data_IF_494344410483
#
_entry.id   IF_494344410483
#
_cell.length_a   1.000
_cell.length_b   1.000
_cell.length_c   1.000
_cell.angle_alpha   90.00
_cell.angle_beta   90.00
_cell.angle_gamma   90.00
#
_symmetry.space_group_name_H-M   'P 1'
#
loop_
_entity.id
_entity.type
_entity.pdbx_description
1 polymer ?
#
# COMPACT_ATOMS: atom_id res chain seq x y z
N UNK A 1 -35.24 -5.64 32.96
CA UNK A 1 -36.34 -4.90 31.87
C UNK A 1 -34.78 -4.12 31.05
N UNK A 2 -34.41 -5.27 30.22
CA UNK A 2 -33.92 -4.50 29.34
C UNK A 2 -33.77 -3.82 28.30
N UNK A 3 -34.13 -2.64 27.73
CA UNK A 3 -34.84 -1.88 26.75
C UNK A 3 -33.92 -2.48 25.65
N UNK A 4 -34.59 -1.81 24.28
CA UNK A 4 -34.17 -2.82 23.14
C UNK A 4 -33.47 -1.54 22.36
N UNK A 5 -32.35 -1.38 22.07
CA UNK A 5 -31.65 -1.11 21.55
C UNK A 5 -31.88 -0.81 20.06
N UNK A 6 -32.38 0.22 19.53
CA UNK A 6 -32.82 0.32 17.94
C UNK A 6 -31.17 0.86 17.54
N UNK A 7 -30.99 -0.57 16.77
CA UNK A 7 -30.56 -0.36 15.44
C UNK A 7 -30.71 0.95 14.19
N UNK A 8 -29.68 1.95 14.03
CA UNK A 8 -29.93 2.63 13.02
C UNK A 8 -29.69 1.99 11.80
N UNK A 9 -30.65 2.10 10.73
CA UNK A 9 -31.29 1.58 9.83
C UNK A 9 -29.98 1.30 8.74
N UNK A 10 -29.32 0.79 8.03
CA UNK A 10 -28.55 -0.01 7.19
C UNK A 10 -28.83 1.08 5.70
N UNK A 11 -29.63 1.59 5.37
CA UNK A 11 -30.47 2.84 4.18
C UNK A 11 -29.46 4.30 4.47
N UNK A 12 -29.35 4.19 5.46
CA UNK A 12 -29.17 5.75 5.68
C UNK A 12 -27.79 6.01 5.34
N UNK A 13 -26.60 4.98 5.70
CA UNK A 13 -25.39 4.70 5.64
C UNK A 13 -25.04 4.75 4.19
N UNK A 14 -25.95 4.21 3.79
CA UNK A 14 -25.25 3.74 2.05
C UNK A 14 -25.60 5.38 1.47
N UNK A 15 -26.46 6.17 1.64
CA UNK A 15 -26.48 7.24 0.96
C UNK A 15 -25.57 8.36 1.53
N UNK A 16 -24.99 8.10 2.65
CA UNK A 16 -24.33 9.56 2.72
C UNK A 16 -22.74 8.91 2.28
N UNK A 17 -22.61 7.34 2.01
CA UNK A 17 -21.35 7.00 1.34
C UNK A 17 -21.09 7.67 -0.29
N UNK A 18 -21.83 7.69 -0.80
CA UNK A 18 -21.75 7.63 -2.36
C UNK A 18 -21.87 9.46 -2.61
N UNK A 19 -22.27 10.13 -1.92
CA UNK A 19 -21.44 11.90 -1.49
C UNK A 19 -20.27 11.93 -1.32
N UNK A 20 -19.87 11.18 -0.80
CA UNK A 20 -18.35 10.99 -0.23
C UNK A 20 -17.13 10.76 -1.02
N UNK A 21 -17.59 10.03 -1.76
CA UNK A 21 -17.00 9.18 -2.79
C UNK A 21 -16.68 9.51 -3.64
N UNK A 22 -18.03 10.54 -4.31
CA UNK A 22 -17.73 11.33 -5.68
C UNK A 22 -16.69 12.97 -5.07
N UNK A 23 -16.87 13.33 -4.14
CA UNK A 23 -15.95 14.21 -3.72
C UNK A 23 -14.67 13.76 -3.59
N UNK A 24 -14.12 12.80 -3.42
CA UNK A 24 -12.93 12.02 -3.19
C UNK A 24 -12.34 11.51 -4.22
N UNK A 25 -13.02 11.07 -5.47
CA UNK A 25 -12.50 10.87 -6.62
C UNK A 25 -12.69 12.34 -7.84
N UNK A 26 -13.70 13.31 -7.06
CA UNK A 26 -13.23 14.35 -8.05
C UNK A 26 -11.91 15.22 -7.32
N UNK A 27 -11.84 15.61 -6.12
CA UNK A 27 -10.61 16.26 -5.69
C UNK A 27 -9.12 15.17 -5.67
N UNK A 28 -9.19 14.00 -6.04
CA UNK A 28 -7.94 12.85 -6.55
C UNK A 28 -7.93 13.88 -8.27
N UNK A 29 -8.77 13.59 -9.12
CA UNK A 29 -8.62 14.35 -10.60
C UNK A 29 -8.43 16.00 -10.45
N UNK A 30 -8.51 16.80 -9.66
CA UNK A 30 -8.47 18.17 -9.61
C UNK A 30 -6.89 18.20 -8.98
N UNK A 31 -6.26 17.34 -8.09
CA UNK A 31 -5.09 17.12 -7.69
C UNK A 31 -4.02 16.69 -8.93
N UNK A 32 -4.50 15.89 -9.81
CA UNK A 32 -4.05 15.26 -11.32
C UNK A 32 -3.59 16.49 -12.09
N UNK A 33 -5.10 17.21 -12.01
CA UNK A 33 -4.68 18.62 -13.05
C UNK A 33 -3.74 19.30 -12.69
N UNK A 34 -4.04 19.75 -11.25
CA UNK A 34 -3.11 20.44 -10.66
C UNK A 34 -1.39 20.14 -11.14
N UNK A 35 -0.98 19.14 -10.58
CA UNK A 35 0.77 18.40 -11.21
C UNK A 35 0.67 18.22 -13.08
N UNK A 36 -0.01 18.20 -13.77
CA UNK A 36 -0.16 18.47 -15.15
C UNK A 36 0.33 19.89 -14.95
N UNK A 37 -0.60 21.08 -14.15
CA UNK A 37 -0.18 22.35 -14.16
C UNK A 37 1.01 22.93 -14.00
N UNK A 38 1.48 21.86 -12.96
CA UNK A 38 2.62 22.72 -12.48
C UNK A 38 3.92 21.69 -13.32
N UNK A 39 4.00 20.68 -13.92
CA UNK A 39 5.08 20.33 -14.49
C UNK A 39 5.04 20.82 -16.00
N UNK A 40 3.79 21.29 -16.75
CA UNK A 40 3.79 21.68 -17.59
C UNK A 40 4.60 23.43 -17.45
N UNK A 41 4.21 23.80 -16.53
CA UNK A 41 5.03 25.38 -16.41
C UNK A 41 6.11 24.88 -15.47
N UNK A 42 6.68 24.11 -15.25
CA UNK A 42 8.28 24.16 -14.84
C UNK A 42 8.65 23.87 -16.16
N UNK A 43 8.24 23.61 -17.48
CA UNK A 43 9.07 23.28 -18.94
C UNK A 43 8.65 24.21 -19.57
N UNK A 44 7.91 25.00 -19.22
CA UNK A 44 7.29 26.63 -20.25
C UNK A 44 8.59 27.34 -19.27
N UNK A 45 8.75 27.32 -17.70
CA UNK A 45 9.51 27.87 -17.30
C UNK A 45 11.04 27.69 -17.63
N UNK A 46 11.65 26.74 -18.42
CA UNK A 46 12.87 25.59 -18.26
C UNK A 46 13.23 26.32 -19.87
N UNK A 47 12.16 26.34 -20.68
CA UNK A 47 11.97 27.04 -22.19
C UNK A 47 12.26 28.20 -22.20
N UNK A 48 11.34 29.34 -21.42
CA UNK A 48 11.62 30.55 -21.40
C UNK A 48 13.58 30.83 -20.67
N UNK A 49 13.70 30.24 -19.36
CA UNK A 49 15.10 30.21 -19.03
C UNK A 49 16.18 30.24 -20.33
N UNK A 50 15.86 29.21 -21.14
CA UNK A 50 17.10 28.93 -21.60
C UNK A 50 16.77 27.92 -23.20
N UNK A 51 16.24 28.23 -24.54
CA UNK A 51 16.60 27.79 -25.34
C UNK A 51 17.96 27.79 -26.52
N UNK A 52 18.90 26.41 -26.18
CA UNK A 52 18.98 25.32 -25.97
C UNK A 52 18.99 24.84 -24.34
N UNK A 53 18.69 23.64 -23.78
CA UNK A 53 18.85 23.27 -22.43
C UNK A 53 20.20 23.02 -22.34
N UNK A 54 21.32 23.70 -21.76
CA UNK A 54 22.84 22.96 -21.86
C UNK A 54 23.29 23.23 -20.10
N UNK A 55 22.50 24.24 -19.07
CA UNK A 55 22.56 24.65 -18.06
C UNK A 55 22.00 23.31 -16.98
N UNK A 56 22.66 22.94 -16.24
CA UNK A 56 22.18 21.79 -15.32
C UNK A 56 20.55 22.19 -14.60
N UNK A 57 20.64 23.16 -13.86
CA UNK A 57 19.40 23.98 -13.38
C UNK A 57 18.17 23.42 -14.51
N UNK A 58 18.30 23.92 -16.13
CA UNK A 58 17.41 23.83 -16.90
C UNK A 58 17.09 22.58 -16.98
N UNK A 59 18.11 21.82 -17.48
CA UNK A 59 17.97 20.27 -16.73
C UNK A 59 17.17 19.42 -15.64
N UNK A 60 17.10 20.06 -15.08
CA UNK A 60 16.64 19.60 -13.69
C UNK A 60 15.29 20.19 -13.82
N UNK A 61 14.85 21.41 -13.82
CA UNK A 61 13.42 21.31 -14.11
C UNK A 61 12.79 20.49 -15.28
N UNK A 62 13.15 20.37 -16.77
CA UNK A 62 13.14 19.06 -17.33
C UNK A 62 12.36 18.11 -17.11
N UNK A 63 13.64 17.60 -16.16
CA UNK A 63 13.11 15.73 -15.63
C UNK A 63 12.49 16.15 -14.29
N UNK A 64 12.48 17.08 -13.82
CA UNK A 64 11.26 17.27 -12.58
C UNK A 64 9.96 17.10 -13.39
N UNK A 65 9.77 17.90 -14.18
CA UNK A 65 8.55 18.55 -14.63
C UNK A 65 8.30 17.15 -15.85
N UNK A 66 8.57 16.66 -16.37
CA UNK A 66 8.77 14.84 -17.17
C UNK A 66 8.09 14.38 -15.94
N UNK A 67 8.87 14.20 -14.40
CA UNK A 67 8.57 13.52 -13.74
C UNK A 67 6.70 13.45 -13.42
N UNK A 68 6.70 14.49 -13.16
CA UNK A 68 5.49 15.46 -12.12
C UNK A 68 4.72 14.77 -13.30
N UNK A 69 4.78 15.33 -14.75
CA UNK A 69 3.62 14.41 -15.78
C UNK A 69 2.96 12.98 -15.41
N UNK A 70 4.25 12.35 -15.49
CA UNK A 70 4.54 11.31 -15.67
C UNK A 70 3.83 10.98 -14.15
N UNK A 71 4.14 11.06 -13.04
CA UNK A 71 2.98 10.89 -11.90
C UNK A 71 1.71 11.37 -11.87
N UNK A 72 1.51 12.62 -12.53
CA UNK A 72 -0.13 12.78 -12.78
C UNK A 72 -1.02 11.94 -13.66
N UNK A 73 -0.28 11.35 -14.31
CA UNK A 73 -1.11 9.73 -15.47
C UNK A 73 -0.97 8.93 -14.77
N UNK A 74 0.11 8.47 -13.88
CA UNK A 74 -0.46 7.74 -12.89
C UNK A 74 -1.27 7.89 -11.92
N UNK A 75 -1.59 8.92 -11.66
CA UNK A 75 -2.95 9.38 -10.40
C UNK A 75 -4.17 9.62 -11.02
N UNK A 76 -4.03 9.77 -12.51
CA UNK A 76 -5.43 9.54 -13.27
C UNK A 76 -6.08 8.16 -13.41
N UNK A 77 -4.84 6.82 -14.12
CA UNK A 77 -5.20 5.89 -13.99
C UNK A 77 -5.69 5.29 -12.22
N UNK A 78 -5.02 6.00 -11.55
CA UNK A 78 -5.29 5.20 -10.18
C UNK A 78 -6.88 6.14 -9.52
N UNK A 79 -7.55 7.02 -10.58
CA UNK A 79 -9.15 7.62 -9.87
C UNK A 79 -9.70 6.17 -10.76
N UNK A 80 -9.33 5.51 -11.71
CA UNK A 80 -10.30 4.25 -12.25
C UNK A 80 -10.32 2.85 -11.47
N UNK A 81 -9.85 3.06 -10.65
CA UNK A 81 -10.06 1.78 -9.60
C UNK A 81 -8.76 1.04 -9.14
N UNK A 82 -7.54 1.10 -9.63
CA UNK A 82 -6.50 0.77 -9.42
C UNK A 82 -5.77 0.68 -7.95
N UNK A 83 -6.08 -0.24 -7.17
CA UNK A 83 -5.96 0.22 -5.40
C UNK A 83 -3.82 0.96 -5.40
N UNK A 84 -3.11 -0.11 -6.33
CA UNK A 84 -1.81 -0.02 -6.53
C UNK A 84 -1.30 0.98 -6.77
N UNK A 85 -2.02 1.79 -8.18
CA UNK A 85 -1.31 2.72 -8.65
C UNK A 85 -1.60 4.57 -7.80
N UNK A 86 -2.72 4.17 -6.59
CA UNK A 86 -2.76 5.07 -5.82
C UNK A 86 -1.73 5.53 -4.83
N UNK A 87 -1.05 4.26 -4.28
CA UNK A 87 0.35 3.69 -3.56
C UNK A 87 1.38 4.88 -4.26
N UNK A 88 1.68 4.25 -5.64
CA UNK A 88 2.50 4.32 -6.18
C UNK A 88 2.69 5.77 -6.89
N UNK A 89 1.12 6.48 -7.00
CA UNK A 89 1.28 7.88 -7.32
C UNK A 89 1.56 9.06 -5.87
N UNK A 90 1.01 8.40 -5.01
CA UNK A 90 1.18 9.39 -3.87
C UNK A 90 3.08 9.11 -3.33
N UNK A 91 3.93 7.87 -3.45
CA UNK A 91 5.28 7.79 -3.46
C UNK A 91 5.94 8.65 -4.63
N UNK A 92 5.30 8.87 -5.86
CA UNK A 92 6.00 9.58 -6.62
C UNK A 92 5.59 11.25 -6.72
N UNK A 93 4.37 11.39 -6.20
CA UNK A 93 4.12 12.97 -5.64
C UNK A 93 5.49 13.59 -5.00
N UNK A 94 5.33 12.64 -3.38
CA UNK A 94 6.67 12.84 -2.47
C UNK A 94 8.12 13.08 -3.39
N UNK A 95 8.56 12.17 -4.07
CA UNK A 95 9.33 12.45 -4.43
C UNK A 95 9.84 13.67 -5.59
N UNK A 96 9.17 13.70 -6.95
CA UNK A 96 8.56 14.63 -6.95
C UNK A 96 8.54 15.90 -6.42
N UNK A 97 8.00 16.36 -5.11
CA UNK A 97 7.91 17.18 -4.42
C UNK A 97 9.69 17.19 -3.67
N UNK A 98 9.93 16.64 -3.29
CA UNK A 98 11.71 16.77 -2.99
C UNK A 98 12.30 17.12 -3.46
N UNK A 99 12.29 16.61 -5.17
CA UNK A 99 13.32 17.73 -6.14
C UNK A 99 12.86 18.48 -6.48
N UNK A 100 11.85 19.03 -6.19
CA UNK A 100 10.96 20.51 -6.11
C UNK A 100 11.71 21.65 -4.90
N UNK A 101 11.72 20.35 -4.00
CA UNK A 101 12.23 21.60 -2.94
C UNK A 101 13.97 21.72 -2.76
N UNK A 102 14.17 20.37 -3.51
CA UNK A 102 15.73 21.03 -3.52
C UNK A 102 16.38 21.89 -4.57
N UNK A 103 15.41 21.74 -5.98
CA UNK A 103 15.65 22.96 -7.07
C UNK A 103 14.94 24.24 -6.05
N UNK A 104 14.21 24.29 -5.51
CA UNK A 104 14.22 26.34 -5.19
C UNK A 104 14.93 26.45 -4.23
N UNK A 105 15.58 25.52 -3.21
CA UNK A 105 16.89 25.65 -2.28
C UNK A 105 17.79 26.40 -2.81
N UNK A 106 18.22 25.10 -4.19
CA UNK A 106 19.36 25.59 -4.70
C UNK A 106 18.98 26.85 -5.31
N UNK A 107 18.18 27.20 -5.73
CA UNK A 107 17.93 29.04 -6.37
C UNK A 107 17.91 29.89 -5.69
N UNK A 108 17.63 29.55 -4.21
CA UNK A 108 17.78 30.54 -3.24
C UNK A 108 19.17 30.78 -2.73
N UNK A 109 19.97 29.82 -2.20
CA UNK A 109 21.22 29.63 -1.71
C UNK A 109 22.49 30.47 -2.87
N UNK A 110 21.94 30.53 -3.99
CA UNK A 110 22.88 30.92 -4.90
C UNK A 110 22.26 31.55 -6.08
N UNK A 111 22.20 33.00 -5.51
CA UNK A 111 21.24 33.53 -7.17
C UNK A 111 21.97 34.16 -7.82
N UNK A 112 23.13 34.38 -7.40
CA UNK A 112 24.30 35.41 -7.69
C UNK A 112 24.85 34.00 -9.34
N UNK A 113 25.27 33.02 -8.63
CA UNK A 113 25.93 31.72 -9.40
C UNK A 113 24.84 31.65 -10.40
N UNK A 114 23.74 31.24 -9.80
CA UNK A 114 22.63 31.00 -11.21
C UNK A 114 22.70 31.96 -12.39
N UNK A 115 22.62 32.63 -12.08
CA UNK A 115 22.14 34.04 -13.22
C UNK A 115 23.89 34.06 -13.41
N UNK A 116 25.08 34.12 -13.13
CA UNK A 116 26.37 33.86 -13.95
C UNK A 116 26.53 32.43 -14.64
N UNK A 117 26.03 31.54 -14.54
CA UNK A 117 25.98 30.09 -15.43
C UNK A 117 25.12 30.36 -16.25
N UNK A 118 23.36 31.16 -16.44
CA UNK A 118 22.51 31.03 -17.16
C UNK A 118 23.36 32.38 -18.29
N UNK A 119 23.92 33.26 -17.92
CA UNK A 119 24.33 34.59 -18.62
C UNK A 119 25.77 34.09 -19.31
N UNK A 120 26.83 33.25 -18.85
CA UNK A 120 27.80 32.46 -19.48
C UNK A 120 27.55 31.68 -20.81
N UNK A 121 26.15 30.98 -20.63
CA UNK A 121 25.96 30.24 -21.48
C UNK A 121 24.79 30.91 -22.67
N UNK A 122 24.46 32.29 -21.93
CA UNK A 122 23.70 33.38 -23.07
C UNK A 122 25.00 33.58 -23.69
N UNK A 123 25.78 34.62 -23.01
CA UNK A 123 26.73 35.11 -24.09
C UNK A 123 27.56 34.48 -25.30
N UNK A 124 27.77 32.59 -24.69
CA UNK A 124 28.07 31.60 -25.74
C UNK A 124 27.68 31.68 -26.72
N UNK A 125 25.77 31.88 -27.39
CA UNK A 125 24.99 31.43 -28.00
C UNK A 125 24.46 33.06 -28.51
N UNK A 126 25.06 33.93 -28.01
CA UNK A 126 24.98 35.56 -28.92
C UNK A 126 24.05 35.55 -28.54
N UNK A 127 22.87 36.02 -27.51
CA UNK A 127 21.41 36.47 -27.67
C UNK A 127 21.39 36.97 -26.47
N UNK A 128 20.72 38.29 -26.64
CA UNK A 128 20.20 39.21 -25.55
C UNK A 128 21.03 39.87 -24.15
N UNK A 129 20.76 40.74 -23.82
CA UNK A 129 21.42 41.66 -22.69
C UNK A 129 21.04 41.32 -21.26
N UNK A 130 21.78 41.34 -20.39
CA UNK A 130 22.10 41.34 -19.16
C UNK A 130 20.71 41.83 -18.26
N UNK A 131 20.27 42.78 -18.80
CA UNK A 131 18.67 43.50 -17.60
C UNK A 131 17.49 42.58 -18.08
N UNK A 132 17.40 42.01 -18.88
CA UNK A 132 16.53 40.96 -19.29
C UNK A 132 16.32 39.87 -18.33
N UNK A 133 17.64 38.99 -18.18
CA UNK A 133 18.06 37.86 -17.88
C UNK A 133 17.57 37.81 -16.43
N UNK A 134 17.88 39.04 -15.73
CA UNK A 134 17.96 39.37 -14.01
C UNK A 134 16.41 39.12 -13.90
N UNK A 135 15.91 39.78 -14.13
CA UNK A 135 14.36 40.08 -14.12
C UNK A 135 13.74 38.85 -14.88
N UNK A 136 14.10 38.23 -15.44
CA UNK A 136 13.50 36.84 -15.66
C UNK A 136 13.58 35.59 -14.75
N UNK A 137 14.83 36.07 -13.88
CA UNK A 137 15.28 34.91 -12.94
C UNK A 137 14.62 35.44 -11.87
N UNK A 138 14.75 36.57 -11.17
CA UNK A 138 13.81 37.36 -10.16
C UNK A 138 12.11 36.91 -10.28
N UNK A 139 11.72 36.67 -11.01
CA UNK A 139 10.01 36.38 -11.73
C UNK A 139 9.71 34.60 -11.35
N UNK A 140 11.09 34.60 -12.28
CA UNK A 140 11.12 32.43 -12.15
C UNK A 140 11.33 32.29 -10.44
N UNK A 141 12.15 33.25 -9.64
CA UNK A 141 12.07 32.87 -8.20
C UNK A 141 10.77 32.54 -7.70
N UNK A 142 9.96 33.67 -7.93
CA UNK A 142 8.72 33.65 -7.19
C UNK A 142 8.05 33.26 -7.50
N UNK A 143 7.49 32.45 -8.98
CA UNK A 143 6.92 31.62 -9.84
C UNK A 143 7.30 30.13 -9.11
N UNK A 144 8.47 29.82 -8.69
CA UNK A 144 8.74 28.55 -8.38
C UNK A 144 8.49 28.36 -6.85
N UNK A 145 8.50 29.58 -5.61
CA UNK A 145 8.07 29.61 -4.76
C UNK A 145 6.46 29.07 -4.42
N UNK A 146 5.85 30.38 -5.40
CA UNK A 146 4.44 30.03 -5.67
C UNK A 146 3.86 28.71 -5.92
N UNK A 147 4.69 27.59 -6.78
CA UNK A 147 4.49 26.27 -7.39
C UNK A 147 5.02 25.33 -6.43
N UNK A 148 5.81 25.55 -5.89
CA UNK A 148 6.11 24.55 -4.57
C UNK A 148 5.46 25.38 -3.33
N UNK A 149 4.81 26.07 -3.35
CA UNK A 149 3.81 26.23 -2.15
C UNK A 149 2.38 25.39 -2.55
N UNK A 150 1.76 25.74 -4.08
CA UNK A 150 0.89 24.33 -4.56
C UNK A 150 1.10 23.47 -4.63
N UNK A 151 2.11 23.12 -4.83
CA UNK A 151 2.91 21.51 -4.15
C UNK A 151 2.39 21.00 -2.93
N UNK A 152 3.26 21.99 -2.08
CA UNK A 152 2.77 21.30 -0.43
C UNK A 152 1.35 21.07 -0.13
N UNK A 153 0.50 22.20 -0.95
CA UNK A 153 -0.70 21.87 -0.41
C UNK A 153 -1.81 20.80 -1.37
N UNK A 154 -1.09 20.35 -2.21
CA UNK A 154 -1.29 19.00 -3.07
C UNK A 154 -1.06 18.08 -2.07
N UNK A 155 0.41 17.79 -1.98
CA UNK A 155 0.62 16.67 -1.04
C UNK A 155 -0.15 16.80 0.22
N UNK A 156 -0.25 17.66 1.02
CA UNK A 156 -1.10 17.55 2.34
C UNK A 156 -2.53 17.59 2.12
N UNK A 157 -3.20 17.37 0.54
CA UNK A 157 -3.82 16.62 0.97
C UNK A 157 -4.42 16.16 0.19
N UNK A 158 -3.06 15.36 -0.19
CA UNK A 158 -2.83 13.62 -0.60
C UNK A 158 -3.00 12.83 0.63
N UNK A 159 -2.46 13.31 1.34
CA UNK A 159 -1.92 12.93 2.60
C UNK A 159 -3.61 13.23 3.93
N UNK A 160 -4.23 14.14 3.76
CA UNK A 160 -5.82 13.94 4.35
C UNK A 160 -6.68 12.70 3.82
N UNK A 161 -6.83 12.63 2.44
CA UNK A 161 -7.52 11.92 2.14
C UNK A 161 -7.13 10.34 1.90
N UNK A 162 -5.92 10.08 2.03
CA UNK A 162 -5.48 8.49 2.23
C UNK A 162 -5.56 8.55 3.66
N UNK A 163 -5.71 9.38 4.85
CA UNK A 163 -5.94 8.98 5.86
C UNK A 163 -7.21 9.01 6.09
N UNK A 164 -8.46 9.46 5.47
CA UNK A 164 -9.51 9.24 5.64
C UNK A 164 -9.87 7.91 4.50
N UNK A 165 -9.28 8.38 3.67
CA UNK A 165 -9.21 6.23 3.01
C UNK A 165 -8.80 4.41 3.68
N UNK A 166 -7.89 5.23 4.52
CA UNK A 166 -7.31 4.31 5.38
C UNK A 166 -8.50 4.16 6.22
N UNK A 167 -8.83 5.06 7.25
CA UNK A 167 -9.64 5.04 7.95
C UNK A 167 -10.81 4.54 7.27
N UNK A 168 -11.65 4.55 6.35
CA UNK A 168 -12.96 3.76 6.05
C UNK A 168 -12.56 2.90 5.69
N UNK A 169 -11.09 2.03 4.78
CA UNK A 169 -10.55 0.57 4.95
C UNK A 169 -10.95 -0.13 5.96
N UNK A 170 -10.19 0.36 7.18
CA UNK A 170 -10.00 -0.22 8.61
C UNK A 170 -11.32 -0.92 8.79
N UNK A 171 -12.43 -0.07 8.34
CA UNK A 171 -13.86 0.24 9.12
C UNK A 171 -14.60 -1.00 8.65
N UNK A 172 -14.49 -1.37 6.86
CA UNK A 172 -14.91 -2.03 6.10
C UNK A 172 -14.67 -3.43 6.29
N UNK A 173 -13.02 -3.91 6.74
CA UNK A 173 -12.53 -4.63 6.76
C UNK A 173 -12.96 -5.18 8.52
N UNK A 174 -13.50 -4.39 9.35
CA UNK A 174 -14.07 -4.88 10.88
C UNK A 174 -15.78 -5.41 10.17
N UNK A 175 -15.86 -4.45 9.13
CA UNK A 175 -17.47 -4.70 9.03
C UNK A 175 -17.66 -6.18 8.65
N UNK A 176 -16.41 -6.59 7.73
CA UNK A 176 -16.43 -7.98 6.96
C UNK A 176 -15.87 -8.74 8.10
N UNK A 177 -15.31 -8.74 8.65
CA UNK A 177 -14.36 -9.22 10.32
C UNK A 177 -15.48 -9.76 11.09
N UNK A 178 -16.34 -8.41 11.31
CA UNK A 178 -17.27 -8.97 12.39
C UNK A 178 -18.48 -9.82 12.44
N UNK A 179 -19.01 -10.16 10.72
CA UNK A 179 -19.75 -10.92 10.46
C UNK A 179 -18.94 -12.72 11.16
N UNK A 180 -17.71 -13.04 10.59
CA UNK A 180 -16.91 -13.79 9.66
C UNK A 180 -16.61 -14.15 11.34
N UNK A 181 -16.09 -13.75 12.41
CA UNK A 181 -15.81 -13.63 13.62
C UNK A 181 -16.88 -14.37 14.31
N UNK A 182 -18.09 -13.57 14.11
CA UNK A 182 -19.44 -13.90 14.70
C UNK A 182 -20.03 -15.18 14.54
N UNK A 183 -20.56 -15.99 13.20
CA UNK A 183 -20.45 -17.00 12.57
C UNK A 183 -18.89 -17.85 12.96
N UNK A 184 -17.74 -17.90 13.27
CA UNK A 184 -17.28 -18.69 13.88
C UNK A 184 -17.27 -18.66 15.73
N UNK A 185 -17.75 -17.60 16.30
CA UNK A 185 -18.11 -17.84 17.55
C UNK A 185 -19.59 -18.59 18.01
N UNK A 186 -20.54 -18.33 17.13
CA UNK A 186 -21.66 -19.14 17.09
C UNK A 186 -21.11 -20.90 16.45
N UNK A 187 -20.57 -21.06 15.53
CA UNK A 187 -19.85 -22.51 15.41
C UNK A 187 -19.00 -22.84 16.60
N UNK A 188 -17.90 -22.16 17.06
CA UNK A 188 -17.45 -22.71 18.50
C UNK A 188 -18.37 -23.53 19.66
N UNK A 189 -19.27 -22.44 19.76
CA UNK A 189 -20.48 -22.44 20.73
C UNK A 189 -21.34 -23.89 20.12
N UNK A 190 -21.37 -23.90 19.25
CA UNK A 190 -22.30 -25.42 18.50
C UNK A 190 -21.07 -26.39 18.83
N UNK A 191 -20.27 -26.88 18.40
CA UNK A 191 -19.15 -27.54 18.54
C UNK A 191 -19.10 -27.88 20.32
N UNK A 192 -18.91 -26.98 21.18
CA UNK A 192 -19.18 -27.02 22.41
C UNK A 192 -20.21 -27.93 23.27
N UNK A 193 -21.45 -27.76 22.46
CA UNK A 193 -22.62 -28.43 22.82
C UNK A 193 -22.37 -29.42 22.30
N UNK A 194 -22.01 -30.26 21.10
CA UNK A 194 -22.02 -31.41 20.60
C UNK A 194 -20.85 -32.20 21.66
N UNK A 195 -19.76 -31.74 22.14
CA UNK A 195 -18.87 -32.18 22.80
C UNK A 195 -19.68 -32.32 24.11
N UNK A 196 -20.00 -31.45 24.49
CA UNK A 196 -20.99 -31.87 26.31
C UNK A 196 -21.98 -32.77 25.72
N UNK A 197 -22.11 -33.31 24.92
CA UNK A 197 -23.46 -34.09 25.06
C UNK A 197 -22.86 -35.41 24.88
N UNK A 198 -21.65 -35.44 23.99
CA UNK A 198 -20.98 -36.96 24.15
C UNK A 198 -20.12 -37.09 25.10
N UNK A 199 -19.62 -36.26 25.96
CA UNK A 199 -19.36 -36.62 27.22
C UNK A 199 -20.18 -37.27 28.10
N UNK A 200 -21.70 -36.25 28.09
CA UNK A 200 -22.63 -36.41 29.19
C UNK A 200 -23.45 -38.23 28.46
N UNK A 201 -23.39 -38.12 27.20
CA UNK A 201 -23.68 -40.02 26.67
C UNK A 201 -23.02 -41.17 26.98
N UNK A 202 -21.18 -40.66 27.29
CA UNK A 202 -20.48 -41.91 27.50
C UNK A 202 -20.18 -41.75 29.21
N UNK A 203 -20.67 -40.60 29.89
CA UNK A 203 -20.51 -40.65 31.61
C UNK A 203 -21.93 -41.27 32.09
N UNK A 204 -23.01 -41.47 31.18
CA UNK A 204 -23.98 -42.62 31.68
C UNK A 204 -23.78 -44.02 31.33
N UNK A 205 -23.30 -43.84 29.78
CA UNK A 205 -22.86 -45.28 29.85
C UNK A 205 -22.21 -46.48 30.90
N UNK A 206 -20.67 -45.62 30.83
CA UNK A 206 -19.53 -46.22 32.14
C UNK A 206 -20.75 -46.17 33.34
N UNK A 207 -21.18 -44.97 33.66
CA UNK A 207 -22.41 -45.53 34.70
C UNK A 207 -23.28 -46.71 34.81
N UNK A 208 -24.10 -47.04 33.99
CA UNK A 208 -24.78 -48.29 33.77
C UNK A 208 -23.99 -49.37 33.99
N UNK A 209 -22.97 -49.48 32.83
CA UNK A 209 -21.49 -50.72 33.51
C UNK A 209 -21.39 -50.51 34.30
N UNK A 210 -20.47 -49.92 35.68
CA UNK A 210 -20.86 -49.99 36.82
C UNK A 210 -21.75 -50.40 37.65
N UNK A 211 -23.05 -49.81 37.72
CA UNK A 211 -24.04 -50.25 38.64
C UNK A 211 -24.66 -51.91 37.79
N UNK A 212 -24.41 -52.30 36.88
CA UNK A 212 -24.17 -53.31 35.91
C UNK A 212 -24.10 -55.02 36.74
N UNK A 213 -22.18 -54.18 37.53
CA UNK A 213 -21.41 -55.17 37.50
C UNK A 213 -21.74 -55.47 39.35
N UNK A 214 -23.05 -54.64 40.14
CA UNK A 214 -23.02 -55.23 41.42
C UNK A 214 -23.83 -56.42 41.65
N UNK A 215 -25.11 -56.73 40.71
CA UNK A 215 -26.00 -57.91 40.78
C UNK A 215 -25.29 -59.26 40.39
N UNK A 216 -23.63 -59.33 39.97
CA UNK A 216 -23.23 -60.33 38.95
C UNK A 216 -22.06 -60.85 40.00
N UNK A 217 -21.75 -60.61 41.14
CA UNK A 217 -20.42 -61.32 41.66
C UNK A 217 -20.31 -61.22 43.04
N UNK A 218 -21.64 -62.03 43.51
CA UNK A 218 -21.32 -62.50 45.52
C UNK A 218 -21.57 -64.01 45.45
N UNK A 219 -19.85 -64.50 44.19
CA UNK A 219 -19.50 -66.06 44.06
C UNK A 219 -18.13 -66.06 44.04
N UNK A 220 -17.36 -65.82 45.11
CA UNK A 220 -15.94 -66.80 45.39
C UNK A 220 -14.96 -66.22 44.32
N UNK A 221 -14.15 -65.62 45.19
CA UNK A 221 -12.70 -65.35 44.64
C UNK A 221 -11.85 -65.09 45.82
N UNK A 222 -10.87 -66.29 45.79
CA UNK A 222 -9.82 -66.97 46.73
C UNK A 222 -8.56 -66.30 47.08
N UNK A 223 -8.91 -65.97 47.87
CA UNK A 223 -7.48 -65.07 48.49
C UNK A 223 -5.60 -65.69 48.50
N UNK A 224 -5.26 -66.42 47.18
CA UNK A 224 -4.16 -67.18 47.02
C UNK A 224 -3.79 -67.57 45.62
N UNK A 225 -2.77 -66.67 45.22
CA UNK A 225 -1.52 -66.44 44.42
C UNK A 225 -1.54 -65.21 43.62
N UNK A 226 -0.24 -64.95 44.66
CA UNK A 226 1.29 -64.87 43.77
C UNK A 226 1.58 -64.38 42.74
N UNK A 227 2.23 -63.10 43.22
CA UNK A 227 3.22 -62.41 41.83
C UNK A 227 3.38 -62.86 41.08
N UNK A 228 3.35 -61.44 39.65
CA UNK A 228 4.50 -61.51 38.87
C UNK A 228 4.33 -60.02 37.96
N UNK A 229 5.58 -59.53 37.93
CA UNK A 229 6.29 -58.14 38.06
C UNK A 229 5.17 -57.48 36.97
N UNK A 230 4.86 -56.02 37.38
CA UNK A 230 4.82 -55.40 36.25
C UNK A 230 6.17 -55.27 34.89
N UNK A 231 6.00 -55.42 34.02
CA UNK A 231 6.53 -54.90 32.32
C UNK A 231 6.45 -54.15 32.43
N UNK A 232 7.41 -52.71 32.49
CA UNK A 232 6.74 -51.44 31.90
C UNK A 232 6.89 -51.28 30.36
N UNK A 233 5.81 -51.10 29.84
CA UNK A 233 5.24 -50.40 28.40
C UNK A 233 4.74 -49.34 28.66
N UNK A 234 5.51 -48.45 28.33
CA UNK A 234 4.48 -47.13 27.39
C UNK A 234 3.94 -46.00 28.30
N UNK A 235 4.70 -45.14 29.10
CA UNK A 235 4.60 -43.70 29.09
C UNK A 235 4.00 -43.15 27.90
N UNK A 236 2.60 -41.91 27.54
CA UNK A 236 2.53 -41.27 26.83
C UNK A 236 3.36 -39.95 26.86
N UNK A 237 4.46 -40.04 25.83
CA UNK A 237 4.63 -39.31 25.07
C UNK A 237 4.20 -37.78 25.38
N UNK A 238 4.69 -36.38 26.12
CA UNK A 238 4.21 -35.10 26.04
C UNK A 238 3.96 -34.35 24.63
N UNK A 239 3.44 -34.07 24.37
CA UNK A 239 3.05 -33.29 23.21
C UNK A 239 3.51 -31.68 23.62
N UNK A 240 4.34 -31.55 23.50
CA UNK A 240 5.14 -30.22 23.44
C UNK A 240 6.16 -30.30 22.20
N UNK A 241 5.60 -30.12 20.82
CA UNK A 241 6.70 -29.64 19.86
C UNK A 241 7.40 -27.93 19.58
N UNK A 242 8.39 -27.79 19.82
CA UNK A 242 8.29 -25.86 19.98
C UNK A 242 7.50 -25.52 18.63
N UNK A 243 7.29 -24.41 18.33
CA UNK A 243 7.06 -23.47 17.40
C UNK A 243 8.57 -23.07 16.72
N UNK A 244 9.50 -23.39 16.00
CA UNK A 244 10.93 -22.64 15.67
C UNK A 244 10.82 -23.79 14.46
N UNK A 245 10.06 -24.04 13.63
CA UNK A 245 10.75 -24.93 12.19
C UNK A 245 9.51 -24.57 11.15
N UNK A 246 9.16 -22.92 11.07
CA UNK A 246 8.39 -22.27 10.23
C UNK A 246 8.66 -21.63 9.48
N UNK A 247 10.35 -21.38 9.43
CA UNK A 247 11.19 -20.80 8.27
C UNK A 247 11.98 -20.92 7.51
N UNK A 248 11.93 -21.32 6.62
CA UNK A 248 12.88 -21.34 5.22
C UNK A 248 12.69 -22.26 3.78
N UNK A 249 11.77 -23.11 3.90
CA UNK A 249 11.49 -23.67 2.93
C UNK A 249 9.71 -23.76 2.30
N UNK A 250 10.16 -22.49 1.60
CA UNK A 250 8.88 -22.90 0.26
C UNK A 250 8.66 -21.26 -0.46
N UNK A 251 9.98 -21.21 -1.73
CA UNK A 251 9.56 -20.63 -2.86
C UNK A 251 10.62 -20.21 -3.86
N UNK A 252 11.14 -21.71 -4.16
CA UNK A 252 11.98 -21.97 -5.52
C UNK A 252 10.86 -22.17 -6.41
N UNK A 253 11.02 -21.27 -7.14
CA UNK A 253 10.10 -20.55 -8.14
C UNK A 253 10.32 -20.98 -9.30
N UNK A 254 9.70 -22.02 -10.38
CA UNK A 254 10.19 -22.66 -11.30
C UNK A 254 10.33 -21.36 -12.68
N UNK A 255 11.93 -21.12 -12.83
CA UNK A 255 12.32 -20.59 -14.06
C UNK A 255 11.98 -20.58 -14.78
N UNK A 256 10.95 -20.09 -15.75
CA UNK A 256 10.45 -20.20 -17.19
C UNK A 256 11.38 -20.33 -18.09
N UNK A 257 11.25 -21.64 -19.08
CA UNK A 257 12.25 -21.44 -19.91
C UNK A 257 12.99 -20.00 -21.26
N UNK A 258 13.94 -19.56 -21.68
CA UNK A 258 13.86 -18.66 -22.65
C UNK A 258 12.82 -18.02 -23.16
N UNK A 259 13.13 -16.70 -21.88
CA UNK A 259 12.52 -15.37 -22.50
C UNK A 259 13.68 -14.27 -23.39
N UNK A 260 13.64 -14.87 -24.63
CA UNK A 260 14.55 -13.82 -25.77
C UNK A 260 14.40 -12.44 -25.69
N UNK A 261 14.99 -11.23 -25.27
CA UNK A 261 14.89 -9.98 -25.26
C UNK A 261 14.32 -9.31 -26.93
N UNK A 262 13.07 -8.90 -26.99
CA UNK A 262 12.35 -8.07 -28.24
C UNK A 262 13.20 -7.03 -28.69
N UNK A 263 14.61 -6.79 -28.19
CA UNK A 263 14.92 -5.92 -28.75
C UNK A 263 16.20 -6.05 -29.43
N UNK A 264 16.54 -7.19 -29.61
CA UNK A 264 17.76 -7.47 -31.23
C UNK A 264 16.65 -7.06 -32.46
N UNK A 265 15.58 -7.28 -32.51
CA UNK A 265 14.79 -7.25 -33.88
C UNK A 265 14.80 -5.31 -34.41
N UNK A 266 15.45 -4.46 -33.99
CA UNK A 266 15.27 -2.93 -34.48
C UNK A 266 17.03 -2.54 -34.86
N UNK A 267 17.83 -3.63 -34.76
CA UNK A 267 19.07 -3.06 -35.07
C UNK A 267 19.30 -3.50 -37.03
N UNK A 268 18.60 -4.61 -37.27
CA UNK A 268 19.06 -5.26 -38.20
C UNK A 268 17.76 -4.44 -39.53
N UNK A 269 16.65 -3.80 -39.06
CA UNK A 269 15.95 -2.78 -40.13
C UNK A 269 16.88 -1.66 -40.53
N UNK A 270 17.67 -1.29 -39.61
CA UNK A 270 18.21 0.13 -40.41
C UNK A 270 19.22 -0.11 -41.27
N UNK A 271 20.11 -1.30 -41.14
CA UNK A 271 21.15 -1.41 -42.77
C UNK A 271 20.61 -1.94 -43.95
N UNK A 272 19.58 -1.61 -43.88
CA UNK A 272 18.76 -1.80 -46.04
C UNK A 272 18.37 -0.61 -46.16
N UNK A 273 18.63 0.50 -45.81
CA UNK A 273 18.26 2.01 -46.64
C UNK A 273 19.76 2.72 -46.57
N UNK A 274 20.28 1.98 -47.07
CA UNK A 274 21.46 2.93 -47.43
C UNK A 274 22.35 1.99 -48.99
N UNK A 275 21.24 1.66 -49.62
CA UNK A 275 22.07 1.10 -51.09
C UNK A 275 20.69 2.26 -52.25
#
# INVERSE_FOLDING_TARGET
MPTPQSSPSKTTQKVLSRKTWKRIAVSLRLLAVLQILSGVSMIVLAIVLQWPPGDALTLGLWIIGGFTIVAAVFGFIGSARVRCCLGLHAVLSVIAGLGHLGLVIYLFVDPAGAVQKLQDYAIDKGHAPRSSLEKAVSIGRWVLLGLLSLQAIAVIFALVVRRVLRRRAYEEFKDVEAPSQQDRRAQREADMQDLREKIATVAAANRAELMGAEDGNLAAVDPRTSAVAPQAGGAPAPLSRPISAWTSEQHAEPRPPNFKPSWTRSAAAAAAQTE
#
